data_IF_435150934511
#
_entry.id   IF_435150934511
#
_cell.length_a   1.000
_cell.length_b   1.000
_cell.length_c   1.000
_cell.angle_alpha   90.00
_cell.angle_beta   90.00
_cell.angle_gamma   90.00
#
_symmetry.space_group_name_H-M   'P 1'
#
loop_
_entity.id
_entity.type
_entity.pdbx_description
1 polymer ?
#
# COMPACT_ATOMS: atom_id res chain seq x y z
N UNK A 1 54.30 7.41 -13.35
CA UNK A 1 53.44 6.53 -13.81
C UNK A 1 51.90 6.68 -12.97
N UNK A 2 50.99 7.61 -12.84
CA UNK A 2 49.87 7.51 -11.60
C UNK A 2 48.50 6.35 -12.48
N UNK A 3 48.64 5.82 -11.91
CA UNK A 3 47.61 4.84 -11.86
C UNK A 3 46.36 5.59 -10.93
N UNK A 4 45.37 5.40 -12.38
CA UNK A 4 44.01 5.76 -12.12
C UNK A 4 42.79 4.84 -11.74
N UNK A 5 42.67 4.85 -10.22
CA UNK A 5 41.84 4.78 -9.83
C UNK A 5 40.08 5.21 -10.30
N UNK A 6 39.72 4.22 -11.20
CA UNK A 6 38.62 4.32 -11.94
C UNK A 6 37.32 4.39 -11.23
N UNK A 7 36.11 5.03 -10.83
CA UNK A 7 35.06 5.32 -9.97
C UNK A 7 33.95 4.13 -10.64
N UNK A 8 34.55 2.86 -10.42
CA UNK A 8 33.42 1.67 -11.00
C UNK A 8 34.09 0.35 -9.94
N UNK A 9 33.18 0.35 -8.68
CA UNK A 9 33.22 -0.51 -7.92
C UNK A 9 32.68 0.17 -6.56
N UNK A 10 31.37 0.74 -6.47
CA UNK A 10 30.61 0.93 -5.26
C UNK A 10 29.22 0.56 -5.14
N UNK A 11 28.30 -0.15 -6.39
CA UNK A 11 27.08 -1.04 -5.58
C UNK A 11 27.20 -1.89 -5.13
N UNK A 12 26.57 -1.48 -4.02
CA UNK A 12 26.60 -2.25 -2.77
C UNK A 12 25.84 -3.46 -3.34
N UNK A 13 26.07 -4.97 -2.65
CA UNK A 13 25.34 -5.85 -3.20
C UNK A 13 24.25 -5.45 -2.23
N UNK A 14 22.96 -6.38 -3.33
CA UNK A 14 21.73 -6.02 -2.57
C UNK A 14 21.67 -6.94 -1.01
N UNK A 15 21.03 -6.27 -0.20
CA UNK A 15 21.16 -6.82 1.60
C UNK A 15 19.99 -7.34 2.05
N UNK A 16 20.15 -8.71 1.83
CA UNK A 16 18.92 -9.32 3.02
C UNK A 16 18.63 -8.80 4.24
N UNK A 17 17.32 -8.84 4.62
CA UNK A 17 16.51 -8.78 5.85
C UNK A 17 17.50 -8.57 6.61
N UNK A 18 17.22 -8.17 8.18
CA UNK A 18 18.46 -7.82 8.86
C UNK A 18 17.98 -8.37 9.97
N UNK A 19 17.81 -9.41 10.48
CA UNK A 19 17.20 -9.77 12.34
C UNK A 19 18.06 -9.79 13.24
N UNK A 20 17.75 -10.03 14.54
CA UNK A 20 18.71 -9.77 15.63
C UNK A 20 17.20 -10.23 16.88
N UNK A 21 17.52 -11.13 17.59
CA UNK A 21 16.79 -12.07 18.51
C UNK A 21 15.28 -11.96 17.82
N UNK A 22 15.73 -12.85 17.17
CA UNK A 22 14.03 -12.74 16.09
C UNK A 22 13.42 -11.77 15.79
N UNK A 23 13.25 -10.65 15.44
CA UNK A 23 13.23 -9.30 15.03
C UNK A 23 13.87 -8.77 14.00
N UNK A 24 12.85 -8.66 12.99
CA UNK A 24 12.97 -7.71 12.21
C UNK A 24 13.53 -6.53 12.12
N UNK A 25 14.74 -5.44 11.41
CA UNK A 25 15.24 -4.48 11.28
C UNK A 25 15.26 -3.79 10.29
N UNK A 26 15.32 -2.45 9.77
CA UNK A 26 15.41 -1.24 8.89
C UNK A 26 16.87 -1.71 8.33
N UNK A 27 16.88 -1.16 7.43
CA UNK A 27 19.20 -1.03 6.86
C UNK A 27 19.11 0.24 6.90
N UNK A 28 18.23 1.51 7.08
CA UNK A 28 17.96 2.80 7.92
C UNK A 28 17.62 2.76 9.02
N UNK A 29 18.72 3.26 10.06
CA UNK A 29 17.74 3.78 11.17
C UNK A 29 16.56 4.18 11.31
N UNK A 30 15.82 3.72 11.77
CA UNK A 30 14.46 4.20 12.60
C UNK A 30 14.19 4.24 13.86
N UNK A 31 14.10 5.94 14.46
CA UNK A 31 14.26 5.96 15.81
C UNK A 31 12.78 5.38 16.42
N UNK A 32 13.28 4.53 17.51
CA UNK A 32 12.11 3.80 18.22
C UNK A 32 11.49 5.12 18.85
N UNK A 33 10.07 4.60 18.97
CA UNK A 33 9.73 6.02 19.92
C UNK A 33 9.76 5.21 21.55
N UNK A 34 9.95 5.87 22.44
CA UNK A 34 9.59 5.45 23.43
C UNK A 34 8.23 5.80 24.05
N UNK A 35 8.11 5.12 25.44
CA UNK A 35 6.70 4.61 25.50
C UNK A 35 5.72 6.07 25.81
N UNK A 36 6.24 6.92 26.26
CA UNK A 36 5.87 7.58 26.82
C UNK A 36 5.22 8.72 25.76
N UNK A 37 6.27 8.58 24.38
CA UNK A 37 5.67 9.55 23.37
C UNK A 37 4.48 8.60 22.66
N UNK A 38 4.81 7.10 22.87
CA UNK A 38 3.47 6.38 21.92
C UNK A 38 2.21 6.58 22.93
N UNK A 39 2.08 7.04 24.17
CA UNK A 39 0.62 7.33 25.21
C UNK A 39 0.29 8.63 24.07
N UNK A 40 1.54 9.76 24.40
CA UNK A 40 1.17 10.76 24.14
C UNK A 40 0.29 10.56 22.51
N UNK A 41 0.96 10.39 21.78
CA UNK A 41 0.17 9.85 20.27
C UNK A 41 -1.38 9.55 20.37
N UNK A 42 -1.20 8.05 20.84
CA UNK A 42 -2.39 7.57 20.86
C UNK A 42 -3.58 8.61 21.85
N UNK A 43 -3.21 9.49 22.91
CA UNK A 43 -3.94 10.69 23.70
C UNK A 43 -4.62 11.53 22.48
N UNK A 44 -3.11 11.85 21.82
CA UNK A 44 -3.69 12.86 20.99
C UNK A 44 -5.05 12.37 19.60
N UNK A 45 -4.65 10.99 19.44
CA UNK A 45 -5.62 10.56 18.42
C UNK A 45 -7.12 10.40 19.05
N UNK A 46 -7.18 9.98 20.09
CA UNK A 46 -8.11 9.82 20.86
C UNK A 46 -8.78 11.41 21.02
N UNK A 47 -8.92 12.44 22.20
CA UNK A 47 -8.81 13.56 22.41
C UNK A 47 -8.78 14.75 21.30
N UNK A 48 -7.44 14.93 20.58
CA UNK A 48 -7.47 16.19 19.86
C UNK A 48 -7.36 15.87 18.50
N UNK A 49 -7.93 14.86 18.11
CA UNK A 49 -7.86 14.25 16.56
C UNK A 49 -8.98 15.47 15.54
N UNK A 50 -8.77 16.13 14.36
CA UNK A 50 -9.33 17.47 14.09
C UNK A 50 -10.48 16.54 13.32
N UNK A 51 -11.51 17.88 13.17
CA UNK A 51 -12.86 16.99 12.93
C UNK A 51 -12.89 16.51 11.02
N UNK A 52 -11.91 17.23 10.28
CA UNK A 52 -12.33 16.56 8.76
C UNK A 52 -11.20 16.01 8.47
N UNK A 53 -10.59 14.87 9.57
CA UNK A 53 -9.67 13.49 9.75
C UNK A 53 -11.10 12.20 8.83
N UNK A 54 -12.26 13.10 8.71
CA UNK A 54 -13.12 12.22 8.31
C UNK A 54 -14.12 12.88 7.34
N UNK A 55 -14.77 12.35 6.11
CA UNK A 55 -15.67 12.66 5.43
C UNK A 55 -16.89 12.99 6.03
N UNK A 56 -17.60 13.86 5.75
CA UNK A 56 -18.92 14.55 6.12
C UNK A 56 -19.91 13.84 5.18
N UNK A 57 -19.43 13.83 3.90
CA UNK A 57 -20.54 13.18 2.66
C UNK A 57 -20.02 11.82 2.25
N UNK A 58 -21.20 10.81 1.77
CA UNK A 58 -20.25 9.51 1.12
C UNK A 58 -19.22 9.79 0.24
N UNK A 59 -18.47 8.81 0.17
CA UNK A 59 -17.43 8.52 -0.87
C UNK A 59 -17.80 8.41 -1.88
N UNK A 60 -17.01 8.20 -3.61
CA UNK A 60 -17.83 7.98 -4.29
C UNK A 60 -17.13 6.66 -4.49
N UNK A 61 -18.09 5.59 -4.91
CA UNK A 61 -17.39 3.95 -5.02
C UNK A 61 -18.36 4.10 -6.30
N UNK A 62 -17.62 3.31 -7.27
CA UNK A 62 -18.07 2.80 -8.07
C UNK A 62 -18.17 1.09 -8.34
N UNK A 63 -19.25 0.82 -8.28
CA UNK A 63 -19.96 -0.78 -7.80
C UNK A 63 -19.12 -1.58 -8.89
N UNK A 64 -18.23 -2.89 -8.55
CA UNK A 64 -18.08 -3.96 -9.92
C UNK A 64 -18.79 -5.06 -9.67
N UNK A 65 -19.15 -5.88 -10.06
CA UNK A 65 -19.58 -7.36 -10.88
C UNK A 65 -18.55 -8.03 -11.28
N UNK A 66 -18.79 -9.16 -10.64
CA UNK A 66 -17.74 -10.14 -10.97
C UNK A 66 -17.52 -10.36 -12.91
N UNK A 67 -18.40 -10.25 -13.87
CA UNK A 67 -18.76 -10.47 -14.85
C UNK A 67 -18.06 -8.78 -15.27
N UNK A 68 -18.15 -8.10 -15.07
CA UNK A 68 -17.60 -7.15 -15.62
C UNK A 68 -16.23 -7.18 -15.24
N UNK A 69 -15.40 -7.28 -14.12
CA UNK A 69 -14.27 -7.91 -14.03
C UNK A 69 -13.84 -8.87 -15.09
N UNK A 70 -14.49 -10.08 -15.26
CA UNK A 70 -13.66 -10.94 -16.45
C UNK A 70 -13.53 -10.30 -17.96
N UNK A 71 -14.85 -9.49 -17.87
CA UNK A 71 -14.85 -8.72 -19.22
C UNK A 71 -13.93 -7.83 -19.85
N UNK A 72 -13.07 -7.12 -18.45
CA UNK A 72 -12.12 -5.95 -18.94
C UNK A 72 -11.11 -6.47 -19.55
N UNK A 73 -10.73 -5.12 -20.38
CA UNK A 73 -8.92 -5.80 -21.25
C UNK A 73 -8.66 -6.07 -19.89
N UNK A 74 -6.95 -6.83 -20.60
CA UNK A 74 -5.86 -7.17 -19.83
C UNK A 74 -5.18 -5.93 -19.52
N UNK A 75 -4.89 -5.48 -18.55
CA UNK A 75 -3.57 -4.40 -17.57
C UNK A 75 -4.79 -4.07 -16.91
N UNK A 76 -6.03 -4.19 -16.71
CA UNK A 76 -6.83 -3.53 -15.58
C UNK A 76 -6.39 -3.41 -14.70
N UNK A 77 -6.83 -1.95 -13.56
CA UNK A 77 -6.70 -1.77 -12.44
C UNK A 77 -8.11 -1.25 -12.04
N UNK A 78 -8.00 -1.54 -10.98
CA UNK A 78 -9.05 -1.29 -10.11
C UNK A 78 -8.70 -1.41 -8.56
N UNK A 79 -9.13 0.21 -7.70
CA UNK A 79 -8.31 0.61 -6.79
C UNK A 79 -9.67 0.19 -6.09
N UNK A 80 -9.78 -1.03 -4.77
CA UNK A 80 -11.09 -1.10 -3.71
C UNK A 80 -10.80 -0.42 -2.49
N UNK A 81 -9.75 0.33 -2.42
CA UNK A 81 -9.79 0.96 -0.79
C UNK A 81 -8.25 0.67 -0.37
N UNK A 82 -8.31 1.66 -0.10
CA UNK A 82 -6.57 1.94 1.06
C UNK A 82 -5.72 1.35 0.34
N UNK A 83 -4.83 0.37 0.45
CA UNK A 83 -3.78 -0.15 -0.44
C UNK A 83 -4.12 -1.59 -1.12
N UNK A 84 -5.56 -1.91 -1.11
CA UNK A 84 -6.66 -3.23 -2.03
C UNK A 84 -6.47 -2.46 -3.63
N UNK A 85 -5.44 -3.43 -4.03
CA UNK A 85 -5.67 -2.97 -5.78
C UNK A 85 -6.04 -4.07 -6.51
N UNK A 86 -7.00 -4.81 -7.20
CA UNK A 86 -6.84 -5.96 -8.20
C UNK A 86 -6.61 -5.54 -9.30
N UNK A 87 -5.68 -5.96 -10.20
CA UNK A 87 -5.10 -5.84 -11.21
C UNK A 87 -5.07 -7.26 -12.01
N UNK A 88 -5.43 -7.17 -12.84
CA UNK A 88 -5.97 -8.05 -14.41
C UNK A 88 -4.87 -8.06 -14.86
N UNK A 89 -4.24 -8.97 -14.75
CA UNK A 89 -2.95 -9.15 -15.59
C UNK A 89 -2.78 -11.00 -16.16
N UNK A 90 -2.23 -10.87 -17.71
CA UNK A 90 -2.64 -12.33 -18.27
C UNK A 90 -3.86 -12.78 -18.18
N UNK A 91 -4.88 -11.91 -18.72
CA UNK A 91 -6.23 -12.39 -18.05
C UNK A 91 -6.64 -13.23 -16.31
N UNK A 92 -6.04 -12.66 -16.03
CA UNK A 92 -6.02 -13.42 -14.34
C UNK A 92 -5.89 -12.19 -13.28
N UNK A 93 -6.12 -12.77 -12.47
CA UNK A 93 -6.62 -11.31 -11.04
C UNK A 93 -5.60 -11.46 -10.31
N UNK A 94 -5.20 -10.53 -9.63
CA UNK A 94 -3.96 -10.15 -8.41
C UNK A 94 -4.36 -9.35 -7.80
N UNK A 95 -4.13 -9.31 -6.39
CA UNK A 95 -4.87 -8.48 -5.27
C UNK A 95 -3.70 -8.10 -4.27
N UNK A 96 -3.04 -6.91 -4.37
CA UNK A 96 -2.41 -6.30 -2.87
C UNK A 96 -3.21 -6.34 -1.97
N UNK A 97 -2.61 -6.79 -0.49
CA UNK A 97 -3.04 -5.97 0.79
C UNK A 97 -4.65 -6.45 0.90
N UNK A 98 -5.60 -7.52 0.73
CA UNK A 98 -7.06 -7.27 0.74
C UNK A 98 -7.51 -7.06 1.93
N UNK A 99 -8.04 -5.64 1.93
CA UNK A 99 -8.75 -5.17 3.38
C UNK A 99 -10.56 -5.21 2.94
N UNK A 100 -11.27 -5.88 3.62
CA UNK A 100 -12.71 -5.57 3.55
C UNK A 100 -13.26 -5.73 4.58
N UNK A 101 -12.88 -6.02 5.90
CA UNK A 101 -13.26 -5.34 7.40
C UNK A 101 -13.94 -4.07 7.62
N UNK A 102 -14.59 -4.01 8.35
CA UNK A 102 -15.35 -2.86 8.67
C UNK A 102 -14.63 -1.82 9.33
N UNK A 103 -13.88 -2.38 10.09
CA UNK A 103 -12.78 -1.96 10.83
C UNK A 103 -11.49 -2.29 10.84
N UNK A 104 -9.93 -1.56 10.69
CA UNK A 104 -8.64 -2.10 10.65
C UNK A 104 -8.18 -2.19 12.00
N UNK A 105 -8.71 -3.12 12.91
CA UNK A 105 -8.44 -3.49 13.82
C UNK A 105 -8.56 -4.95 14.15
N UNK A 106 -8.03 -5.34 15.79
CA UNK A 106 -7.98 -6.73 16.24
C UNK A 106 -9.52 -7.06 16.59
N UNK A 107 -10.40 -5.95 16.84
CA UNK A 107 -12.10 -5.91 17.04
C UNK A 107 -13.00 -5.28 16.50
N UNK A 108 -14.33 -5.30 15.80
CA UNK A 108 -15.06 -4.47 15.11
C UNK A 108 -15.96 -3.50 16.18
N UNK A 109 -15.79 -3.36 17.34
CA UNK A 109 -16.32 -2.87 18.30
C UNK A 109 -15.56 -1.12 18.04
N UNK A 110 -14.21 -1.44 18.36
CA UNK A 110 -13.64 -0.15 18.62
C UNK A 110 -12.02 -0.43 16.89
N UNK A 111 -11.28 1.28 16.91
CA UNK A 111 -10.62 1.08 16.05
C UNK A 111 -11.04 2.02 14.99
N UNK A 112 -9.99 2.34 13.95
CA UNK A 112 -10.78 2.76 12.52
C UNK A 112 -11.35 2.16 11.43
N UNK A 113 -12.90 2.67 11.92
CA UNK A 113 -13.53 2.17 10.48
C UNK A 113 -13.61 2.96 9.64
N UNK A 114 -13.72 2.09 8.59
CA UNK A 114 -13.57 2.56 7.00
C UNK A 114 -14.73 3.66 6.70
N UNK A 115 -14.24 4.37 5.45
CA UNK A 115 -15.37 5.65 4.54
C UNK A 115 -16.34 5.03 4.14
N UNK A 116 -15.87 4.01 3.18
CA UNK A 116 -16.86 3.50 2.17
C UNK A 116 -16.37 1.65 2.11
N UNK A 117 -17.44 1.40 1.99
CA UNK A 117 -17.93 -0.27 1.76
C UNK A 117 -16.82 -0.63 0.15
N UNK A 118 -15.79 -1.66 0.29
CA UNK A 118 -15.24 -1.74 -1.21
C UNK A 118 -16.35 -2.36 -2.21
N UNK A 119 -15.91 -1.60 -3.27
CA UNK A 119 -16.51 -1.77 -4.75
C UNK A 119 -17.15 -2.85 -4.79
N UNK A 120 -16.86 -4.39 -4.47
CA UNK A 120 -17.49 -5.42 -4.42
C UNK A 120 -16.82 -6.38 -3.36
N UNK A 121 -18.14 -7.12 -3.36
CA UNK A 121 -17.85 -8.51 -1.92
C UNK A 121 -17.13 -9.06 -1.85
N UNK A 122 -16.13 -9.96 -1.35
CA UNK A 122 -15.23 -11.19 -1.41
C UNK A 122 -15.60 -12.38 -2.54
N UNK A 123 -17.13 -12.43 -1.74
CA UNK A 123 -17.90 -13.69 -2.66
C UNK A 123 -17.74 -13.36 -4.30
N UNK A 124 -18.44 -12.44 -4.71
CA UNK A 124 -18.24 -11.69 -6.32
C UNK A 124 -17.31 -12.03 -6.74
N UNK A 125 -15.95 -11.68 -6.02
CA UNK A 125 -14.29 -11.44 -6.75
C UNK A 125 -14.02 -12.86 -7.71
N UNK A 126 -13.41 -12.54 -8.88
CA UNK A 126 -13.13 -13.41 -9.80
C UNK A 126 -12.29 -14.24 -8.64
N UNK A 127 -12.06 -15.87 -9.56
CA UNK A 127 -10.65 -16.55 -8.94
C UNK A 127 -9.45 -15.87 -9.21
N UNK A 128 -8.36 -15.81 -7.83
CA UNK A 128 -7.36 -14.82 -7.62
C UNK A 128 -6.30 -15.81 -7.86
N UNK A 129 -5.55 -15.64 -8.73
CA UNK A 129 -4.08 -16.59 -9.13
C UNK A 129 -3.34 -16.06 -7.97
N UNK A 130 -3.05 -14.32 -7.38
CA UNK A 130 -1.96 -14.63 -6.06
C UNK A 130 -2.76 -13.33 -5.36
N UNK A 131 -2.71 -13.29 -3.97
CA UNK A 131 -3.11 -12.67 -3.00
C UNK A 131 -1.64 -12.04 -2.23
N UNK A 132 -1.01 -10.49 -2.87
CA UNK A 132 -0.09 -10.32 -2.58
C UNK A 132 0.35 -8.99 -1.00
N UNK A 133 0.90 -9.82 -0.37
CA UNK A 133 0.74 -9.17 1.15
C UNK A 133 2.27 -8.46 1.22
N UNK A 134 2.34 -7.43 1.47
CA UNK A 134 3.57 -5.93 2.01
C UNK A 134 3.75 -6.51 3.81
N UNK A 135 2.73 -6.73 4.61
CA UNK A 135 3.42 -6.60 5.87
C UNK A 135 1.67 -6.99 6.66
N UNK A 136 2.28 -7.35 7.99
CA UNK A 136 1.11 -7.62 8.90
C UNK A 136 -0.15 -6.87 9.57
N UNK A 137 -0.02 -5.66 9.26
CA UNK A 137 -0.85 -4.35 10.24
C UNK A 137 -2.22 -4.61 9.65
N UNK A 138 -3.28 -4.57 11.01
CA UNK A 138 -4.81 -4.79 10.53
C UNK A 138 -5.23 -4.15 8.99
N UNK A 139 -4.99 -2.79 8.44
CA UNK A 139 -5.22 -2.36 7.55
C UNK A 139 -5.02 -2.94 6.52
N UNK A 140 -4.00 -4.26 6.24
CA UNK A 140 -3.22 -4.59 5.25
C UNK A 140 -2.94 -6.27 5.46
N UNK A 141 -3.30 -6.53 6.33
CA UNK A 141 -3.65 -8.33 6.64
C UNK A 141 -4.76 -8.35 7.78
N UNK A 142 -6.06 -8.58 6.55
CA UNK A 142 -7.39 -8.52 7.27
C UNK A 142 -7.76 -10.19 7.26
N UNK A 143 -7.25 -10.57 8.36
CA UNK A 143 -7.67 -12.66 8.99
C UNK A 143 -9.32 -12.63 8.26
N UNK A 144 -10.49 -12.06 8.20
CA UNK A 144 -11.49 -12.21 7.71
C UNK A 144 -11.43 -12.03 5.96
N UNK A 145 -10.92 -11.32 5.80
CA UNK A 145 -11.05 -11.63 4.10
C UNK A 145 -9.44 -12.72 3.60
N UNK A 146 -8.41 -13.23 4.18
CA UNK A 146 -7.55 -14.01 4.10
C UNK A 146 -8.58 -15.48 3.78
N UNK A 147 -9.00 -15.84 5.05
CA UNK A 147 -10.08 -16.53 5.14
C UNK A 147 -11.09 -16.92 3.79
N UNK A 148 -12.06 -16.13 3.65
CA UNK A 148 -12.42 -16.21 2.40
C UNK A 148 -11.59 -16.18 1.06
N UNK A 149 -10.61 -15.73 1.04
CA UNK A 149 -9.75 -15.98 -0.14
C UNK A 149 -9.22 -16.90 0.01
N UNK A 150 -9.36 -18.25 0.75
CA UNK A 150 -8.27 -19.21 1.05
C UNK A 150 -8.98 -20.00 0.00
N UNK A 151 -10.27 -20.80 -0.41
CA UNK A 151 -10.69 -21.04 -1.34
C UNK A 151 -10.57 -20.56 -3.18
N UNK A 152 -10.45 -19.41 -3.16
CA UNK A 152 -10.57 -18.16 -4.28
C UNK A 152 -9.34 -18.03 -4.83
N UNK A 153 -8.04 -17.80 -3.93
CA UNK A 153 -6.92 -17.92 -4.40
C UNK A 153 -5.99 -19.06 -4.47
N UNK A 154 -5.22 -19.15 -5.66
CA UNK A 154 -4.14 -20.29 -5.86
C UNK A 154 -2.93 -20.06 -4.87
N UNK A 155 -2.11 -18.63 -4.94
CA UNK A 155 -1.33 -18.49 -4.04
C UNK A 155 -1.08 -17.39 -2.71
N UNK A 156 -0.25 -17.20 -2.12
CA UNK A 156 -0.40 -16.10 -1.38
C UNK A 156 1.07 -16.08 -1.15
N UNK A 157 1.62 -14.59 -2.24
CA UNK A 157 2.91 -14.46 -1.36
C UNK A 157 3.37 -13.39 -0.44
N UNK A 158 4.15 -12.89 0.41
CA UNK A 158 4.04 -12.91 1.31
C UNK A 158 5.39 -12.19 1.72
N UNK A 159 6.29 -11.78 2.88
CA UNK A 159 7.12 -11.64 3.41
C UNK A 159 7.68 -12.72 4.36
N UNK A 160 8.71 -12.77 4.99
CA UNK A 160 8.93 -13.71 5.92
C UNK A 160 7.95 -13.64 7.14
N UNK A 161 7.56 -14.52 7.94
CA UNK A 161 6.75 -15.00 9.44
C UNK A 161 5.50 -14.62 8.88
N UNK A 162 5.12 -13.62 7.85
CA UNK A 162 3.55 -12.99 7.58
C UNK A 162 2.84 -14.40 7.12
N UNK A 163 3.55 -15.31 6.22
CA UNK A 163 2.53 -16.50 5.81
C UNK A 163 3.37 -17.81 6.85
N UNK A 164 3.89 -17.69 7.45
CA UNK A 164 3.77 -18.59 9.41
C UNK A 164 2.15 -17.94 9.69
N UNK A 165 2.63 -17.10 10.00
CA UNK A 165 0.83 -16.59 10.74
C UNK A 165 0.16 -17.21 9.69
N UNK A 166 -0.78 -16.82 8.23
CA UNK A 166 -1.46 -17.68 7.31
C UNK A 166 -1.59 -19.02 7.43
N UNK A 167 -0.27 -19.78 7.51
CA UNK A 167 -0.59 -21.18 8.02
C UNK A 167 -0.95 -21.57 9.53
N UNK A 168 -0.76 -20.85 10.26
CA UNK A 168 -1.43 -20.78 11.70
C UNK A 168 -3.19 -20.46 11.76
N UNK A 169 -3.37 -19.82 10.53
CA UNK A 169 -4.87 -19.27 10.36
C UNK A 169 -5.40 -20.38 9.76
N UNK A 170 -4.67 -21.48 9.11
CA UNK A 170 -5.47 -22.37 8.17
C UNK A 170 -5.13 -22.67 6.57
N UNK A 171 -4.48 -21.55 6.19
CA UNK A 171 -4.17 -21.68 4.83
C UNK A 171 -2.82 -22.81 4.65
N UNK A 172 -3.26 -23.41 3.17
CA UNK A 172 -2.67 -24.78 3.23
C UNK A 172 -1.24 -23.77 2.53
N UNK A 173 -0.22 -24.47 3.48
CA UNK A 173 1.42 -24.09 2.93
C UNK A 173 1.58 -24.54 1.80
N UNK A 174 1.03 -25.34 1.06
CA UNK A 174 1.37 -25.34 -0.05
C UNK A 174 1.06 -24.48 -1.62
N UNK A 175 -0.02 -23.32 -0.57
CA UNK A 175 -0.32 -22.02 -1.66
C UNK A 175 0.64 -21.12 -0.43
N UNK A 176 1.42 -20.86 0.12
CA UNK A 176 1.93 -19.51 0.94
C UNK A 176 3.64 -19.93 0.08
N UNK A 177 3.81 -18.70 -0.42
CA UNK A 177 4.85 -18.13 -0.65
C UNK A 177 6.04 -17.17 -0.16
N UNK A 178 6.76 -17.03 1.01
CA UNK A 178 7.01 -16.36 1.70
C UNK A 178 8.82 -16.17 1.06
N UNK A 179 9.02 -14.50 0.77
CA UNK A 179 10.19 -14.25 0.79
C UNK A 179 11.26 -13.08 0.93
N UNK A 180 12.02 -13.28 1.42
CA UNK A 180 13.19 -12.27 1.97
C UNK A 180 13.29 -11.09 1.07
N UNK A 181 13.71 -9.92 1.66
CA UNK A 181 14.09 -8.83 0.35
C UNK A 181 15.44 -9.32 -0.51
N UNK A 182 14.69 -8.89 -1.31
CA UNK A 182 15.45 -8.67 -3.45
C UNK A 182 15.34 -10.60 -3.14
N UNK A 183 14.53 -11.24 -2.75
CA UNK A 183 13.92 -12.67 -3.00
C UNK A 183 12.98 -12.52 -4.01
N UNK A 184 12.83 -13.52 -5.02
CA UNK A 184 11.59 -13.66 -5.66
C UNK A 184 11.22 -15.14 -6.02
N UNK A 185 9.80 -14.80 -7.09
CA UNK A 185 9.04 -16.07 -7.45
C UNK A 185 8.62 -15.97 -8.88
N UNK A 186 8.72 -16.83 -9.50
CA UNK A 186 7.28 -16.68 -10.50
C UNK A 186 6.42 -17.27 -10.57
N UNK A 187 5.69 -16.18 -11.01
CA UNK A 187 4.09 -17.26 -11.28
C UNK A 187 3.39 -16.85 -12.45
N UNK A 188 2.89 -17.98 -13.06
CA UNK A 188 2.25 -18.03 -14.24
C UNK A 188 2.69 -16.81 -15.40
N UNK A 189 4.52 -16.76 -15.25
CA UNK A 189 5.35 -15.75 -15.86
C UNK A 189 4.89 -14.42 -16.25
N UNK A 190 4.98 -13.66 -14.53
CA UNK A 190 5.10 -12.54 -14.02
C UNK A 190 6.10 -13.02 -12.51
N UNK A 191 7.28 -12.24 -12.34
CA UNK A 191 8.28 -12.08 -11.72
C UNK A 191 7.55 -11.27 -10.22
N UNK A 192 7.91 -11.78 -9.12
CA UNK A 192 7.34 -11.01 -7.90
C UNK A 192 9.02 -11.26 -7.28
N UNK A 193 9.36 -10.29 -6.76
CA UNK A 193 10.35 -9.41 -6.02
C UNK A 193 10.06 -9.17 -4.66
N UNK A 194 10.33 -9.43 -3.71
CA UNK A 194 10.05 -8.84 -2.35
C UNK A 194 11.10 -7.93 -2.16
N UNK A 195 10.75 -7.05 -2.25
CA UNK A 195 12.03 -5.27 -1.91
C UNK A 195 11.59 -4.90 -0.96
N UNK A 196 12.68 -4.19 -0.29
CA UNK A 196 13.00 -3.71 0.76
C UNK A 196 11.59 -2.10 1.03
N UNK A 197 11.29 -2.50 2.69
CA UNK A 197 10.46 -1.24 3.02
C UNK A 197 11.07 -0.83 4.07
N UNK A 198 11.00 0.82 4.47
CA UNK A 198 11.16 1.33 5.78
C UNK A 198 10.24 1.63 6.85
N UNK A 199 9.55 0.58 7.43
CA UNK A 199 8.78 -0.24 8.12
C UNK A 199 8.75 -0.60 9.32
N UNK A 200 7.15 -1.30 9.92
CA UNK A 200 7.66 -2.37 11.13
C UNK A 200 6.50 -3.20 10.80
N UNK A 201 6.57 -4.33 12.12
CA UNK A 201 4.96 -5.31 11.69
C UNK A 201 4.58 -5.36 13.81
N UNK A 202 3.68 -5.99 13.49
CA UNK A 202 3.20 -6.28 15.17
C UNK A 202 1.50 -6.44 14.58
N UNK A 203 1.09 -6.91 15.97
CA UNK A 203 -0.47 -7.47 15.65
C UNK A 203 -1.05 -7.21 17.02
N UNK A 204 0.17 -7.74 18.18
CA UNK A 204 -0.56 -7.32 19.54
C UNK A 204 0.49 -6.90 20.34
N UNK A 205 0.64 -6.57 21.93
CA UNK A 205 1.58 -6.47 22.67
C UNK A 205 3.21 -6.39 22.71
N UNK A 206 2.85 -7.63 21.99
CA UNK A 206 4.77 -8.53 22.22
C UNK A 206 5.47 -9.16 20.93
N UNK A 207 4.59 -8.89 19.97
CA UNK A 207 4.84 -9.21 18.22
C UNK A 207 5.36 -8.69 17.32
N UNK A 208 5.52 -6.94 17.87
CA UNK A 208 6.28 -6.00 17.05
C UNK A 208 7.57 -6.58 16.55
N UNK A 209 7.75 -6.09 14.99
CA UNK A 209 9.18 -6.72 14.03
C UNK A 209 9.25 -8.04 14.27
N UNK A 210 7.66 -9.64 14.71
CA UNK A 210 8.32 -11.01 14.39
C UNK A 210 7.79 -11.09 13.18
N UNK A 211 7.64 -10.09 12.30
CA UNK A 211 7.36 -11.01 10.97
C UNK A 211 8.39 -9.37 10.05
N UNK A 212 8.34 -9.84 8.97
CA UNK A 212 9.13 -8.81 7.86
C UNK A 212 8.33 -8.34 7.55
N UNK A 213 8.19 -6.95 6.57
CA UNK A 213 7.63 -5.86 5.77
C UNK A 213 8.27 -5.92 4.30
N UNK A 214 7.60 -5.96 3.64
CA UNK A 214 8.25 -5.66 1.76
C UNK A 214 7.50 -5.24 0.90
N UNK A 215 8.00 -4.04 0.30
CA UNK A 215 7.20 -3.39 -1.37
C UNK A 215 7.75 -4.88 -2.13
N UNK A 216 7.00 -4.62 -3.12
CA UNK A 216 6.66 -5.52 -4.56
C UNK A 216 6.97 -4.84 -5.91
N UNK A 217 8.21 -5.30 -6.18
CA UNK A 217 8.21 -5.80 -7.59
C UNK A 217 7.79 -6.53 -8.68
N UNK A 218 6.69 -6.36 -9.83
CA UNK A 218 5.89 -7.34 -10.30
C UNK A 218 6.68 -7.13 -11.83
N UNK A 219 6.26 -8.22 -12.19
CA UNK A 219 7.15 -7.79 -14.09
C UNK A 219 6.20 -8.74 -14.40
N UNK A 220 5.74 -8.38 -15.93
CA UNK A 220 5.07 -9.10 -17.12
C UNK A 220 5.84 -8.45 -18.26
N UNK A 221 6.09 -9.33 -18.60
CA UNK A 221 6.83 -9.25 -20.02
C UNK A 221 7.61 -7.57 -19.94
N UNK A 222 7.28 -6.87 -20.76
CA UNK A 222 7.72 -5.59 -20.59
C UNK A 222 7.23 -4.54 -19.69
N UNK A 223 5.77 -4.84 -18.83
CA UNK A 223 4.95 -4.19 -18.20
C UNK A 223 5.61 -4.32 -16.76
N UNK A 224 6.03 -2.99 -16.29
CA UNK A 224 6.77 -3.28 -14.70
C UNK A 224 5.55 -2.33 -13.49
N UNK A 225 5.09 -3.05 -12.49
CA UNK A 225 4.67 -2.43 -11.55
C UNK A 225 5.02 -2.17 -10.22
N UNK A 226 5.32 -1.72 -9.27
CA UNK A 226 5.52 -1.54 -7.94
C UNK A 226 4.81 -0.79 -6.82
N UNK A 227 4.69 -1.98 -5.68
CA UNK A 227 3.84 -1.78 -4.65
C UNK A 227 4.43 -1.85 -3.53
N UNK A 228 4.16 -0.26 -2.80
CA UNK A 228 5.10 0.02 -2.10
C UNK A 228 4.90 -0.65 -0.38
N UNK A 229 3.55 -0.91 -0.43
CA UNK A 229 3.26 -1.33 1.16
C UNK A 229 3.04 0.45 1.75
N UNK A 230 3.32 -0.02 2.94
CA UNK A 230 4.02 1.17 3.90
C UNK A 230 5.44 0.97 4.10
N UNK A 231 5.74 2.45 3.95
CA UNK A 231 7.44 2.72 4.04
C UNK A 231 7.30 4.20 4.27
N UNK A 232 8.58 4.23 5.28
CA UNK A 232 8.67 5.69 5.45
C UNK A 232 9.64 6.01 4.15
N UNK A 233 10.15 7.03 3.85
CA UNK A 233 11.26 7.23 2.62
C UNK A 233 12.85 7.16 2.99
N UNK A 234 13.69 5.71 2.18
CA UNK A 234 15.10 5.39 2.32
C UNK A 234 15.49 5.63 0.89
N UNK A 235 16.71 5.59 0.72
CA UNK A 235 17.71 5.17 -0.27
C UNK A 235 17.41 4.20 -1.24
N UNK A 236 16.27 2.93 -0.70
CA UNK A 236 16.30 2.09 -1.26
C UNK A 236 15.75 2.28 -2.90
N UNK A 237 14.46 3.01 -2.44
CA UNK A 237 13.99 3.42 -3.74
C UNK A 237 14.16 3.52 -5.00
N UNK A 238 15.17 4.35 -5.14
CA UNK A 238 16.79 4.88 -5.51
C UNK A 238 17.47 3.40 -6.25
N UNK A 239 17.55 2.56 -5.44
CA UNK A 239 18.18 1.23 -5.78
C UNK A 239 17.18 0.22 -6.87
N UNK A 240 16.22 0.47 -6.04
CA UNK A 240 14.65 -0.51 -6.49
C UNK A 240 14.88 0.05 -8.27
N UNK A 241 14.57 1.60 -8.22
CA UNK A 241 14.24 2.37 -9.54
C UNK A 241 15.79 1.92 -10.39
N UNK A 242 16.86 2.03 -9.68
CA UNK A 242 17.99 1.55 -10.75
C UNK A 242 18.44 0.01 -11.56
N UNK A 243 17.76 -0.58 -10.08
CA UNK A 243 17.64 -2.55 -10.74
C UNK A 243 16.50 -2.96 -11.23
N UNK A 244 15.68 -2.59 -11.20
CA UNK A 244 14.06 -3.27 -11.92
C UNK A 244 13.47 -2.14 -12.60
N UNK A 245 13.61 -0.52 -12.74
CA UNK A 245 13.03 0.23 -12.97
C UNK A 245 13.55 0.70 -14.76
N UNK A 246 12.46 1.36 -15.39
CA UNK A 246 11.96 2.20 -15.35
C UNK A 246 10.26 1.22 -15.25
N UNK A 247 9.29 1.87 -13.25
CA UNK A 247 8.25 1.10 -13.61
C UNK A 247 7.13 1.75 -14.64
N UNK A 248 6.04 1.04 -15.40
CA UNK A 248 4.84 2.09 -16.01
C UNK A 248 3.79 2.05 -15.01
N UNK A 249 4.02 1.81 -13.62
CA UNK A 249 2.99 1.97 -12.52
C UNK A 249 3.45 1.77 -10.87
N UNK A 250 3.44 3.05 -10.48
CA UNK A 250 3.63 2.92 -8.72
C UNK A 250 2.58 3.15 -7.86
N UNK A 251 2.25 1.88 -7.29
CA UNK A 251 1.40 2.40 -6.66
C UNK A 251 2.25 2.62 -5.25
N UNK A 252 1.98 3.60 -4.76
CA UNK A 252 2.99 4.66 -3.80
C UNK A 252 2.07 5.30 -2.22
N UNK A 253 1.99 4.36 -1.30
CA UNK A 253 1.47 5.27 -0.18
C UNK A 253 1.54 6.44 -0.02
N UNK A 254 0.34 6.74 0.59
CA UNK A 254 0.65 8.58 0.30
C UNK A 254 -0.90 8.63 1.16
N UNK A 255 -0.47 8.87 2.84
CA UNK A 255 -1.51 8.81 3.70
C UNK A 255 -1.25 8.37 5.36
N UNK A 256 -1.77 8.46 6.04
CA UNK A 256 -1.78 8.02 7.48
C UNK A 256 0.04 8.57 8.18
N UNK A 257 0.74 9.50 7.20
CA UNK A 257 1.33 10.67 8.25
C UNK A 257 1.34 10.81 8.90
N UNK A 258 2.69 11.61 9.30
CA UNK A 258 2.42 12.41 10.87
C UNK A 258 3.79 12.64 10.72
N UNK A 259 4.27 13.96 11.61
CA UNK A 259 6.01 14.51 11.86
C UNK A 259 6.38 13.90 13.06
N UNK A 260 4.96 12.89 13.84
CA UNK A 260 5.36 12.36 15.01
C UNK A 260 5.84 11.08 14.58
N UNK A 261 5.93 10.27 13.41
CA UNK A 261 6.18 9.29 13.14
C UNK A 261 6.91 9.80 11.65
N UNK A 262 7.92 10.25 11.09
CA UNK A 262 8.06 10.65 9.66
C UNK A 262 9.01 9.37 9.25
N UNK A 263 9.18 8.36 9.82
CA UNK A 263 10.70 7.29 9.56
C UNK A 263 9.89 6.20 8.65
N UNK A 264 8.37 6.09 9.18
CA UNK A 264 7.44 4.56 8.78
C UNK A 264 6.41 5.16 7.95
N UNK A 265 5.85 6.26 7.79
CA UNK A 265 4.96 6.36 6.45
C UNK A 265 5.32 7.61 6.21
N UNK A 266 5.38 7.80 4.66
CA UNK A 266 5.90 9.10 3.84
C UNK A 266 5.22 10.37 3.88
N UNK A 267 5.64 11.08 4.04
CA UNK A 267 5.33 12.66 3.53
C UNK A 267 4.64 12.47 2.38
N UNK A 268 3.61 13.43 1.67
CA UNK A 268 3.06 13.44 0.32
C UNK A 268 4.20 13.52 -0.68
N UNK A 269 5.73 14.61 -0.17
CA UNK A 269 6.99 15.07 -1.11
C UNK A 269 8.12 13.93 -0.81
N UNK A 270 7.68 13.17 -0.17
CA UNK A 270 8.46 11.75 0.01
C UNK A 270 8.12 10.68 -0.63
N UNK A 271 6.65 10.70 -0.85
CA UNK A 271 6.44 9.99 -2.03
C UNK A 271 6.90 9.57 -3.57
N UNK A 272 6.13 11.21 -3.44
CA UNK A 272 7.12 11.84 -4.89
C UNK A 272 8.07 11.27 -5.41
N UNK A 273 9.26 11.90 -4.18
CA UNK A 273 10.88 11.54 -4.62
C UNK A 273 10.89 9.73 -4.57
N UNK A 274 10.01 9.24 -4.11
CA UNK A 274 10.13 7.86 -3.60
C UNK A 274 9.71 7.15 -5.47
N UNK A 275 8.54 7.62 -5.90
CA UNK A 275 8.16 7.80 -7.33
C UNK A 275 9.54 7.96 -8.11
N UNK A 276 9.98 8.97 -8.04
CA UNK A 276 10.81 9.66 -9.34
C UNK A 276 12.03 8.54 -9.28
N UNK A 277 12.52 8.34 -8.02
CA UNK A 277 13.72 7.53 -7.51
C UNK A 277 13.72 5.73 -7.84
N UNK A 278 12.14 5.40 -8.00
CA UNK A 278 11.92 4.34 -8.73
C UNK A 278 11.77 4.46 -10.26
N UNK A 279 11.85 5.61 -10.63
CA UNK A 279 11.61 5.48 -12.21
C UNK A 279 10.32 5.55 -12.44
N UNK A 280 8.94 5.89 -11.77
CA UNK A 280 8.08 5.37 -12.28
C UNK A 280 7.52 6.74 -13.24
N UNK A 281 6.57 5.92 -14.11
CA UNK A 281 5.94 6.66 -15.35
C UNK A 281 4.77 7.22 -14.80
N UNK A 282 3.94 6.38 -14.27
CA UNK A 282 2.64 6.61 -13.35
C UNK A 282 2.16 6.66 -12.22
N UNK A 283 2.53 7.33 -11.29
CA UNK A 283 1.84 7.40 -9.92
C UNK A 283 0.48 7.23 -9.63
N UNK A 284 0.12 6.06 -8.76
CA UNK A 284 -0.93 5.81 -8.37
C UNK A 284 -1.16 6.03 -6.66
N UNK A 285 -1.65 7.06 -5.76
CA UNK A 285 -1.38 7.37 -4.41
C UNK A 285 -2.40 6.10 -3.93
N UNK A 286 -1.83 5.34 -3.23
CA UNK A 286 -2.77 4.24 -2.24
C UNK A 286 -2.38 5.09 -0.99
N UNK A 287 -3.38 3.81 0.24
CA UNK A 287 -3.00 4.48 1.62
C UNK A 287 -3.89 5.38 2.04
N UNK A 288 -4.72 5.87 1.10
CA UNK A 288 -5.00 7.08 1.54
C UNK A 288 -6.81 6.88 1.39
N UNK A 289 -8.01 7.89 1.52
CA UNK A 289 -9.73 7.99 1.29
C UNK A 289 -10.47 6.42 2.02
N UNK A 290 -10.02 5.82 2.38
CA UNK A 290 -10.38 4.44 3.03
C UNK A 290 -10.88 4.90 4.81
N UNK A 291 -9.50 4.77 5.34
CA UNK A 291 -9.32 4.43 7.36
C UNK A 291 -8.82 5.92 7.75
N UNK A 292 -9.07 6.50 8.45
CA UNK A 292 -8.98 7.21 9.71
C UNK A 292 -7.81 6.67 10.36
N UNK A 293 -6.38 6.94 9.86
CA UNK A 293 -5.29 6.64 10.47
C UNK A 293 -4.17 7.42 10.99
N UNK A 294 -4.77 8.85 11.05
CA UNK A 294 -3.76 10.00 11.21
C UNK A 294 -4.69 11.02 11.77
N UNK A 295 -3.47 11.99 11.63
CA UNK A 295 -4.45 13.16 12.21
C UNK A 295 -4.43 14.67 11.38
N UNK A 296 -4.28 14.29 9.61
CA UNK A 296 -3.99 15.04 9.22
C UNK A 296 -5.81 15.05 8.04
N UNK A 297 -6.38 15.95 7.91
CA UNK A 297 -7.40 15.87 6.64
C UNK A 297 -7.69 14.61 6.17
N UNK A 298 -8.80 13.92 6.00
CA UNK A 298 -9.01 12.95 5.10
C UNK A 298 -8.56 13.07 3.18
N UNK A 299 -8.99 13.96 2.80
CA UNK A 299 -8.58 14.91 1.75
C UNK A 299 -6.99 15.12 1.52
N UNK A 300 -6.38 15.98 2.60
CA UNK A 300 -5.00 16.32 2.14
C UNK A 300 -4.02 15.28 1.60
N UNK A 301 -4.29 14.32 1.43
CA UNK A 301 -2.89 13.55 1.10
C UNK A 301 -3.59 13.69 -0.43
N UNK A 302 -4.61 13.79 -1.03
CA UNK A 302 -4.88 13.88 -2.69
C UNK A 302 -4.34 14.93 -3.07
N UNK A 303 -4.91 16.33 -2.37
CA UNK A 303 -4.17 17.73 -2.57
C UNK A 303 -3.07 17.76 -2.90
N UNK A 304 -2.10 17.34 -1.48
CA UNK A 304 -0.69 17.60 -1.66
C UNK A 304 -0.15 16.71 -2.69
N UNK A 305 -0.53 15.81 -2.78
CA UNK A 305 0.24 14.65 -3.88
C UNK A 305 -0.39 14.93 -5.37
N UNK A 306 -1.28 15.59 -5.79
CA UNK A 306 -1.66 16.00 -7.12
C UNK A 306 -0.92 17.82 -7.33
N UNK A 307 -0.76 17.75 -6.36
CA UNK A 307 -0.08 19.69 -6.37
C UNK A 307 1.47 19.59 -6.62
N UNK A 308 1.78 18.50 -6.08
CA UNK A 308 3.28 17.88 -6.30
C UNK A 308 3.43 17.59 -7.54
N UNK A 309 2.85 16.63 -7.94
CA UNK A 309 2.80 15.93 -9.51
C UNK A 309 2.42 17.17 -10.54
N UNK A 310 1.95 17.84 -10.10
CA UNK A 310 1.78 19.11 -10.96
C UNK A 310 2.81 20.00 -11.02
N UNK A 311 3.39 20.28 -9.98
CA UNK A 311 5.07 21.27 -9.92
C UNK A 311 5.83 20.47 -10.74
N UNK A 312 6.07 19.11 -10.19
CA UNK A 312 7.62 18.45 -10.76
C UNK A 312 6.94 17.61 -12.43
N UNK A 313 5.50 18.12 -12.19
CA UNK A 313 5.52 17.57 -13.84
C UNK A 313 5.44 15.56 -14.12
N UNK A 314 5.26 15.69 -12.55
CA UNK A 314 4.99 13.65 -12.53
C UNK A 314 3.78 13.54 -13.19
N UNK A 315 3.70 12.26 -13.67
CA UNK A 315 2.22 11.87 -14.78
C UNK A 315 1.66 11.01 -13.25
N UNK A 316 0.28 11.32 -12.60
CA UNK A 316 -0.73 10.45 -11.42
C UNK A 316 -1.67 10.44 -12.04
N UNK A 317 -2.22 9.32 -11.49
CA UNK A 317 -4.08 8.94 -11.81
C UNK A 317 -4.72 8.77 -10.32
N UNK A 318 -6.10 9.10 -10.71
CA UNK A 318 -6.74 9.17 -9.50
C UNK A 318 -7.82 8.94 -9.44
N UNK A 319 -8.28 7.32 -9.96
CA UNK A 319 -9.39 6.72 -10.08
C UNK A 319 -10.50 6.87 -8.71
N UNK A 320 -11.58 7.09 -8.66
CA UNK A 320 -12.23 6.95 -7.70
C UNK A 320 -12.09 5.33 -7.41
N UNK A 321 -12.52 5.42 -6.24
CA UNK A 321 -12.65 3.39 -5.64
C UNK A 321 -13.21 2.99 -6.78
N UNK A 322 -13.07 1.70 -7.26
CA UNK A 322 -13.81 0.69 -8.44
C UNK A 322 -13.49 1.36 -9.39
N UNK A 323 -13.41 2.74 -10.28
CA UNK A 323 -12.96 3.00 -11.10
C UNK A 323 -11.77 2.29 -11.31
N UNK A 324 -11.85 1.82 -13.10
CA UNK A 324 -11.33 0.85 -13.71
C UNK A 324 -10.41 2.32 -14.61
N UNK A 325 -8.78 1.51 -14.55
CA UNK A 325 -7.94 2.60 -15.72
C UNK A 325 -6.96 0.82 -16.46
N UNK A 326 -6.00 1.48 -16.89
CA UNK A 326 -5.39 0.62 -18.04
C UNK A 326 -3.72 0.64 -17.87
N UNK A 327 -2.96 -0.16 -17.09
CA UNK A 327 -1.56 0.16 -16.60
C UNK A 327 -0.86 0.88 -18.27
N UNK A 328 -1.32 0.25 -19.36
CA UNK A 328 -0.57 0.34 -20.77
C UNK A 328 -1.00 1.73 -21.04
N UNK A 329 -2.08 2.26 -20.80
CA UNK A 329 -2.37 3.52 -20.85
C UNK A 329 -3.37 4.10 -19.85
N UNK A 330 -2.73 4.58 -18.82
CA UNK A 330 -3.11 5.32 -17.37
C UNK A 330 -3.82 7.04 -17.57
N UNK A 331 -4.87 7.36 -17.09
CA UNK A 331 -5.43 8.26 -17.66
C UNK A 331 -5.36 9.41 -15.88
N UNK A 332 -5.58 10.63 -16.28
CA UNK A 332 -4.78 11.32 -14.87
C UNK A 332 -6.28 10.84 -13.91
N UNK A 333 -7.73 10.63 -14.16
CA UNK A 333 -8.58 10.48 -13.48
C UNK A 333 -9.14 11.49 -12.55
N UNK A 334 -10.13 11.96 -11.93
CA UNK A 334 -10.26 13.33 -11.27
C UNK A 334 -9.94 13.59 -9.98
N UNK A 335 -10.20 14.76 -9.25
CA UNK A 335 -10.24 15.18 -8.42
C UNK A 335 -11.73 14.80 -7.58
N UNK A 336 -11.81 13.90 -7.10
CA UNK A 336 -13.51 13.44 -7.12
C UNK A 336 -13.79 13.61 -5.26
N UNK A 337 -12.30 13.80 -4.69
CA UNK A 337 -13.28 14.20 -3.27
C UNK A 337 -12.98 15.80 -2.92
N UNK A 338 -12.67 16.80 -4.04
CA UNK A 338 -13.34 17.69 -4.01
C UNK A 338 -14.66 18.48 -4.00
N UNK A 339 -15.54 17.59 -4.47
CA UNK A 339 -16.88 17.28 -5.22
C UNK A 339 -17.16 17.01 -3.54
N UNK A 340 -16.54 16.85 -2.29
CA UNK A 340 -17.10 16.26 -1.14
C UNK A 340 -16.96 17.70 0.19
N UNK A 341 -15.77 18.33 -0.52
CA UNK A 341 -15.52 19.45 0.36
C UNK A 341 -16.53 20.47 -0.10
N UNK A 342 -16.85 21.06 -0.79
CA UNK A 342 -17.80 21.75 -1.28
C UNK A 342 -18.98 21.39 -0.79
N UNK A 343 -19.80 20.71 -0.69
CA UNK A 343 -21.05 19.93 0.06
C UNK A 343 -20.63 20.29 1.42
N UNK A 344 -19.88 20.61 2.65
CA UNK A 344 -19.56 20.94 3.79
C UNK A 344 -20.15 22.07 4.08
N UNK A 345 -19.38 23.00 3.43
CA UNK A 345 -19.53 24.99 3.00
C UNK A 345 -21.04 24.82 2.70
N UNK A 346 -22.10 23.99 2.23
CA UNK A 346 -23.22 24.65 2.03
C UNK A 346 -23.97 24.14 3.14
N UNK A 347 -23.82 23.85 4.30
CA UNK A 347 -24.71 23.56 5.65
C UNK A 347 -24.19 24.50 6.65
N UNK A 348 -24.90 25.49 6.24
CA UNK A 348 -24.76 26.25 7.36
C UNK A 348 -24.13 27.88 6.82
N UNK A 349 -25.44 29.28 7.26
CA UNK A 349 -26.46 29.07 8.03
C UNK A 349 -27.96 28.53 8.07
N UNK A 350 -28.59 28.54 9.08
CA UNK A 350 -30.32 29.27 9.32
C UNK A 350 -30.21 28.06 10.80
N UNK A 351 -30.52 29.01 11.56
CA UNK A 351 -31.15 29.61 13.26
C UNK A 351 -30.21 30.57 13.96
N UNK A 352 -30.87 31.84 13.51
CA UNK A 352 -30.81 32.52 14.69
C UNK A 352 -32.14 32.69 15.62
#
# INVERSE_FOLDING_TARGET
>A
MATSTSPADNVSTPEASRQAEGHFRNHAPVQREGFRKMVRIMWNMIFHKPRNTRPTAPVPVQTLTQAALIAAPNHSVYRLGHSTVLLKLRDKFWITDPVFAERASPVQWAGPKRFHQPPISLEELPPIEAVILSHDHYDHLDYQAVLKLADKAKYFLTPLGVGDTLIKWGIDASKVRQLDWWQGTEIDGIQFIATPSQHFSGRGLFDGNSTLWASWVMIDGDARIFFSGDSGYFDGFKRIGEQYGPFDLTLMETGAYNVEWPHVHMQPEQTLQAHIDLKGRWLLPIHNGTFDLSMHAWFEPFDRILALAWERNVSITTPQMGQAFNVMYPQRGSAWWSEMENVGDQVEPQNA
#
